data_IF_255109104683
#
_entry.id   IF_255109104683
#
_cell.length_a   1.000
_cell.length_b   1.000
_cell.length_c   1.000
_cell.angle_alpha   90.00
_cell.angle_beta   90.00
_cell.angle_gamma   90.00
#
_symmetry.space_group_name_H-M   'P 1'
#
loop_
_entity.id
_entity.type
_entity.pdbx_description
1 polymer ?
#
# COMPACT_ATOMS: atom_id res chain seq x y z
N UNK A 1 5.15 51.76 -7.44
CA UNK A 1 5.62 50.75 -7.49
C UNK A 1 5.29 49.39 -6.41
N UNK A 2 4.97 48.24 -7.45
CA UNK A 2 4.59 47.13 -6.49
C UNK A 2 5.79 47.17 -5.47
N UNK A 3 6.09 46.99 -4.16
CA UNK A 3 7.07 46.79 -3.24
C UNK A 3 6.96 45.23 -3.52
N UNK A 4 8.15 44.32 -4.01
CA UNK A 4 8.19 42.92 -3.65
C UNK A 4 8.14 42.31 -2.53
N UNK A 5 7.66 41.68 -1.74
CA UNK A 5 8.39 40.84 -0.48
C UNK A 5 9.13 39.60 -1.03
N UNK A 6 10.17 40.46 -0.64
CA UNK A 6 10.92 38.65 -0.76
C UNK A 6 10.81 37.47 -0.14
N UNK A 7 10.95 37.55 1.41
CA UNK A 7 10.54 36.89 2.40
C UNK A 7 9.40 36.23 1.55
N UNK A 8 8.09 36.14 0.88
CA UNK A 8 6.85 35.81 0.53
C UNK A 8 7.64 34.96 -0.69
N UNK A 9 8.44 35.77 -1.81
CA UNK A 9 9.31 35.04 -3.08
C UNK A 9 9.34 33.64 -2.65
N UNK A 10 10.99 34.41 -1.39
CA UNK A 10 11.35 33.22 -1.21
C UNK A 10 10.76 31.75 -0.55
N UNK A 11 9.72 32.13 -0.26
CA UNK A 11 9.30 30.87 -0.20
C UNK A 11 8.25 30.01 -0.81
N UNK A 12 8.00 31.18 -2.09
CA UNK A 12 7.14 30.57 -2.88
C UNK A 12 7.62 28.98 -3.52
N UNK A 13 6.37 28.24 -3.07
CA UNK A 13 6.83 27.00 -4.14
C UNK A 13 6.45 26.57 -5.40
N UNK A 14 5.65 27.86 -6.10
CA UNK A 14 5.26 27.80 -7.64
C UNK A 14 6.46 28.37 -8.93
N UNK A 15 7.31 29.19 -8.14
CA UNK A 15 8.17 29.81 -8.60
C UNK A 15 9.18 28.66 -9.61
N UNK A 16 9.29 28.87 -10.77
CA UNK A 16 10.15 28.45 -11.45
C UNK A 16 11.86 28.72 -11.22
N UNK A 17 11.93 28.19 -10.79
CA UNK A 17 13.55 28.37 -9.77
C UNK A 17 14.68 28.26 -11.29
N UNK A 18 15.75 28.94 -11.31
CA UNK A 18 16.47 29.00 -12.16
C UNK A 18 17.74 29.38 -11.98
N UNK A 19 18.68 29.10 -12.11
CA UNK A 19 20.36 30.32 -11.55
C UNK A 19 20.17 31.40 -12.48
N UNK A 20 20.03 31.82 -13.24
CA UNK A 20 19.59 33.28 -13.72
C UNK A 20 18.74 33.89 -12.80
N UNK A 21 17.76 33.44 -12.28
CA UNK A 21 16.45 33.82 -11.60
C UNK A 21 17.17 34.30 -10.49
N UNK A 22 17.98 33.49 -9.85
CA UNK A 22 18.71 33.19 -8.58
C UNK A 22 19.60 34.46 -8.63
N UNK A 23 20.59 34.31 -9.51
CA UNK A 23 21.92 35.27 -9.61
C UNK A 23 21.60 36.59 -9.62
N UNK A 24 20.48 36.93 -10.94
CA UNK A 24 20.19 38.63 -10.72
C UNK A 24 19.31 39.11 -9.74
N UNK A 25 19.14 38.60 -8.80
CA UNK A 25 18.40 39.14 -7.59
C UNK A 25 18.91 38.33 -6.00
N UNK A 26 20.23 38.25 -5.94
CA UNK A 26 21.19 37.28 -5.73
C UNK A 26 20.93 38.30 -3.95
N UNK A 27 21.29 39.52 -3.68
CA UNK A 27 21.28 40.21 -2.41
C UNK A 27 19.91 40.94 -1.66
N UNK A 28 18.48 40.18 -2.46
CA UNK A 28 17.38 40.41 -2.52
C UNK A 28 16.99 39.22 -2.11
N UNK A 29 17.28 38.19 -2.03
CA UNK A 29 16.55 36.54 -1.40
C UNK A 29 16.97 36.38 -0.17
N UNK A 30 15.91 36.00 0.35
CA UNK A 30 16.14 35.77 2.00
C UNK A 30 16.98 34.28 1.71
N UNK A 31 17.61 33.95 2.10
CA UNK A 31 18.58 33.00 2.12
C UNK A 31 18.26 31.85 2.75
N UNK A 32 18.06 32.10 4.17
CA UNK A 32 17.43 31.39 5.29
C UNK A 32 15.85 30.74 4.39
N UNK A 33 15.13 31.39 4.06
CA UNK A 33 13.82 30.95 3.62
C UNK A 33 14.20 29.90 2.68
N UNK A 34 15.01 30.72 1.15
CA UNK A 34 15.67 30.03 0.14
C UNK A 34 15.99 27.98 0.55
N UNK A 35 16.95 28.05 1.78
CA UNK A 35 17.55 26.61 2.02
C UNK A 35 16.31 26.08 2.78
N UNK A 36 15.38 26.81 3.18
CA UNK A 36 14.14 25.57 3.67
C UNK A 36 13.23 25.25 2.19
N UNK A 37 13.22 26.03 1.39
CA UNK A 37 12.23 25.79 -0.14
C UNK A 37 12.71 24.35 -0.56
N UNK A 38 11.68 23.78 -0.58
CA UNK A 38 11.56 22.24 -1.65
C UNK A 38 11.55 22.29 -2.99
N UNK A 39 11.00 23.63 -3.86
CA UNK A 39 11.30 23.22 -4.97
C UNK A 39 12.34 23.51 -5.76
N UNK A 40 13.35 24.57 -5.39
CA UNK A 40 14.56 24.80 -6.06
C UNK A 40 15.00 23.49 -6.30
N UNK A 41 15.74 23.18 -7.72
CA UNK A 41 16.39 22.74 -8.58
C UNK A 41 17.82 21.91 -8.33
N UNK A 42 17.35 21.28 -6.68
CA UNK A 42 18.81 20.81 -5.63
C UNK A 42 19.75 20.32 -6.20
N UNK A 43 21.39 20.52 -6.52
CA UNK A 43 21.86 20.28 -7.10
C UNK A 43 23.36 20.53 -6.35
N UNK A 44 24.19 19.59 -6.24
CA UNK A 44 25.89 19.87 -5.32
C UNK A 44 26.03 21.24 -6.33
N UNK A 45 26.29 21.27 -7.54
CA UNK A 45 26.34 22.59 -8.23
C UNK A 45 25.60 24.22 -7.38
N UNK A 46 24.43 23.75 -7.19
CA UNK A 46 23.69 24.93 -6.90
C UNK A 46 24.60 25.52 -5.48
N UNK A 47 24.31 24.43 -4.84
CA UNK A 47 24.62 24.13 -3.66
C UNK A 47 26.45 24.68 -3.18
N UNK A 48 27.33 24.66 -4.06
CA UNK A 48 28.63 24.90 -3.75
C UNK A 48 28.48 26.56 -4.36
N UNK A 49 28.06 26.88 -5.85
CA UNK A 49 27.90 28.18 -5.88
C UNK A 49 27.44 29.62 -5.22
N UNK A 50 26.04 28.95 -4.27
CA UNK A 50 25.84 30.50 -3.74
C UNK A 50 26.65 29.90 -1.92
N UNK A 51 27.53 28.89 -1.50
CA UNK A 51 27.86 28.09 -0.85
C UNK A 51 28.08 29.30 0.76
N UNK A 52 27.96 30.68 0.23
CA UNK A 52 28.45 31.68 1.42
C UNK A 52 26.83 32.05 1.90
N UNK A 53 25.78 31.92 0.90
CA UNK A 53 24.38 32.14 1.05
C UNK A 53 23.37 31.76 2.12
N UNK A 54 23.75 30.30 1.92
CA UNK A 54 22.72 29.48 2.46
C UNK A 54 22.69 29.35 4.10
N UNK A 55 21.96 28.93 4.67
CA UNK A 55 21.57 28.31 5.86
C UNK A 55 21.23 26.87 6.11
N UNK A 56 22.84 26.62 6.41
CA UNK A 56 23.59 25.04 6.60
C UNK A 56 22.46 24.39 7.54
N UNK A 57 22.01 24.66 8.75
CA UNK A 57 20.59 24.20 9.10
C UNK A 57 19.58 23.96 8.55
N UNK A 58 19.47 24.77 7.96
CA UNK A 58 18.00 24.73 7.00
C UNK A 58 18.10 23.86 5.95
N UNK A 59 19.89 23.76 5.23
CA UNK A 59 19.68 22.87 4.13
C UNK A 59 19.80 21.32 4.79
N UNK A 60 20.25 21.22 5.94
CA UNK A 60 20.14 19.91 6.41
C UNK A 60 19.03 19.47 6.60
N UNK A 61 17.84 20.12 7.19
CA UNK A 61 16.67 19.67 7.00
C UNK A 61 15.46 19.58 5.86
N UNK A 62 16.30 20.13 4.89
CA UNK A 62 15.83 20.24 3.61
C UNK A 62 15.60 18.77 2.93
N UNK A 63 14.61 18.34 2.90
CA UNK A 63 14.04 16.71 2.34
C UNK A 63 14.54 16.53 1.10
N UNK A 64 14.34 17.19 0.20
CA UNK A 64 14.65 17.67 -1.48
C UNK A 64 16.12 17.40 -2.11
N UNK A 65 17.05 17.84 -0.76
CA UNK A 65 18.51 17.19 -0.93
C UNK A 65 18.62 16.08 -0.39
N UNK A 66 19.23 15.08 -1.59
CA UNK A 66 20.11 14.24 -1.53
C UNK A 66 21.50 14.38 -0.55
N UNK A 67 21.76 14.46 0.76
CA UNK A 67 22.64 14.47 1.19
C UNK A 67 23.40 12.87 1.27
N UNK A 68 24.98 12.97 0.95
CA UNK A 68 25.88 11.66 1.19
C UNK A 68 26.96 11.92 2.11
N UNK A 69 27.38 10.85 2.49
CA UNK A 69 28.15 11.75 3.59
C UNK A 69 29.51 11.68 3.42
N UNK A 70 29.76 12.05 2.02
CA UNK A 70 30.91 13.38 1.42
C UNK A 70 30.15 14.62 1.79
N UNK A 71 29.14 14.51 1.43
CA UNK A 71 28.69 15.95 1.59
C UNK A 71 28.17 16.69 2.89
N UNK A 72 27.99 15.98 3.75
CA UNK A 72 27.70 16.00 5.20
C UNK A 72 28.97 16.28 5.85
N UNK A 73 30.18 15.90 5.38
CA UNK A 73 31.28 15.85 6.08
C UNK A 73 31.85 16.99 5.68
N UNK A 74 31.84 17.33 4.18
CA UNK A 74 32.51 18.59 3.35
C UNK A 74 31.86 20.11 3.65
N UNK A 75 29.96 20.01 4.35
CA UNK A 75 29.77 21.16 5.31
C UNK A 75 29.13 21.11 6.17
N UNK A 76 30.36 20.12 6.76
CA UNK A 76 30.01 19.80 8.55
C UNK A 76 28.71 20.04 9.36
N UNK A 77 27.91 19.33 8.70
CA UNK A 77 26.51 19.40 9.21
C UNK A 77 26.42 18.75 10.18
N UNK A 78 25.67 18.92 10.66
CA UNK A 78 25.80 18.45 12.62
C UNK A 78 24.42 17.57 12.28
N UNK A 79 24.63 16.42 12.86
CA UNK A 79 23.45 15.54 13.58
C UNK A 79 22.28 16.21 14.02
N UNK A 80 22.49 17.30 14.91
CA UNK A 80 20.59 17.59 15.53
C UNK A 80 19.84 18.26 14.31
N UNK A 81 20.31 19.01 13.03
CA UNK A 81 19.76 18.93 12.01
C UNK A 81 19.15 17.64 11.11
N UNK A 82 20.21 17.30 11.01
CA UNK A 82 20.04 15.82 9.80
C UNK A 82 18.93 14.96 10.42
N UNK A 83 18.54 14.69 11.64
CA UNK A 83 17.90 13.48 12.04
C UNK A 83 16.42 14.21 11.46
N UNK A 84 15.95 15.46 11.09
CA UNK A 84 14.99 15.76 10.78
C UNK A 84 14.46 15.93 9.59
N UNK A 85 15.66 15.60 8.57
CA UNK A 85 15.32 15.18 6.95
C UNK A 85 15.00 13.99 6.64
N UNK A 86 13.45 14.03 6.21
CA UNK A 86 12.72 12.60 6.25
C UNK A 86 13.14 12.22 4.09
N UNK A 87 13.83 12.81 3.64
CA UNK A 87 13.78 12.63 2.06
C UNK A 87 15.71 11.64 1.93
N UNK A 88 16.13 11.97 3.01
CA UNK A 88 17.98 11.28 3.32
C UNK A 88 17.44 10.19 2.94
N UNK A 89 18.71 9.68 2.15
CA UNK A 89 18.79 8.19 2.22
C UNK A 89 19.43 7.41 3.38
N UNK A 90 18.73 6.99 4.15
CA UNK A 90 19.84 6.47 5.79
C UNK A 90 20.75 5.03 5.00
N UNK A 91 21.98 5.18 4.59
CA UNK A 91 22.90 3.94 4.07
C UNK A 91 23.37 3.53 5.65
N UNK A 92 23.97 2.60 5.35
CA UNK A 92 24.69 2.19 6.64
C UNK A 92 26.08 2.31 6.86
N UNK A 93 26.80 3.23 5.92
CA UNK A 93 27.57 4.38 6.44
C UNK A 93 27.10 5.05 6.93
N UNK A 94 26.29 6.19 6.85
CA UNK A 94 25.31 7.31 7.46
C UNK A 94 24.95 6.71 9.03
N UNK A 95 24.39 5.42 9.13
CA UNK A 95 23.69 5.04 10.44
C UNK A 95 24.93 4.72 11.47
N UNK A 96 26.78 4.12 10.63
CA UNK A 96 27.40 3.96 11.62
C UNK A 96 27.82 4.73 12.00
N UNK A 97 28.05 6.45 11.10
CA UNK A 97 28.50 7.41 11.33
C UNK A 97 27.84 8.50 12.59
N UNK A 98 26.28 7.98 13.15
CA UNK A 98 25.47 8.38 13.93
C UNK A 98 24.90 7.33 14.44
N UNK A 99 25.77 6.17 15.03
CA UNK A 99 25.04 5.27 15.71
C UNK A 99 25.23 5.65 17.45
N UNK A 100 25.93 6.40 17.64
CA UNK A 100 25.99 7.04 19.08
C UNK A 100 24.94 8.22 19.40
N UNK A 101 24.43 8.95 18.51
CA UNK A 101 23.61 10.08 18.78
C UNK A 101 22.53 9.31 18.25
N UNK A 102 22.04 8.37 17.52
CA UNK A 102 20.44 7.70 17.76
C UNK A 102 20.42 6.73 18.73
N UNK A 103 21.60 6.48 19.41
CA UNK A 103 21.25 5.41 20.76
C UNK A 103 21.48 6.73 22.01
N UNK A 104 21.75 7.69 21.81
CA UNK A 104 21.39 8.90 22.74
C UNK A 104 19.89 9.45 22.71
N UNK A 105 19.38 9.71 21.76
CA UNK A 105 17.74 10.12 21.46
C UNK A 105 16.67 9.09 21.60
N UNK A 106 17.52 7.45 22.37
CA UNK A 106 16.71 6.85 22.92
C UNK A 106 15.81 7.30 24.71
N UNK A 107 17.08 7.91 25.28
CA UNK A 107 16.72 8.73 26.47
C UNK A 107 16.47 10.11 26.87
N UNK A 108 16.41 10.68 25.45
CA UNK A 108 16.13 12.03 25.65
C UNK A 108 14.28 12.12 25.39
N UNK A 109 14.13 11.40 24.19
CA UNK A 109 12.94 11.75 23.78
C UNK A 109 11.55 11.85 24.62
N UNK A 110 11.25 12.74 24.99
CA UNK A 110 9.92 13.71 25.73
C UNK A 110 9.38 14.00 24.57
N UNK A 111 10.08 14.04 23.29
CA UNK A 111 9.40 14.86 21.90
C UNK A 111 9.41 13.88 20.96
N UNK A 112 8.04 13.11 20.55
CA UNK A 112 7.84 12.49 19.36
C UNK A 112 8.50 12.91 17.71
N UNK A 113 9.99 13.46 17.90
CA UNK A 113 10.51 13.94 16.70
C UNK A 113 12.06 13.44 16.95
N UNK A 114 12.66 13.00 17.53
CA UNK A 114 13.70 12.75 17.22
C UNK A 114 13.77 11.24 16.39
N UNK A 115 15.22 11.27 15.82
CA UNK A 115 15.27 9.95 15.47
C UNK A 115 15.83 8.70 15.76
N UNK A 116 15.18 7.28 16.18
CA UNK A 116 15.57 6.41 16.79
C UNK A 116 15.69 5.40 16.12
N UNK A 117 16.55 4.27 16.71
CA UNK A 117 16.34 2.69 15.96
C UNK A 117 14.81 2.34 16.16
N UNK A 118 13.85 2.68 16.28
CA UNK A 118 12.18 2.03 16.28
C UNK A 118 12.02 2.74 15.47
N UNK A 119 12.17 4.55 15.41
CA UNK A 119 11.41 5.40 14.30
C UNK A 119 11.99 4.57 12.73
N UNK A 120 13.23 4.31 12.84
CA UNK A 120 13.81 3.67 11.52
C UNK A 120 13.73 2.27 10.99
N UNK A 121 13.28 1.77 12.04
CA UNK A 121 12.72 0.29 11.57
C UNK A 121 11.09 0.27 11.56
N UNK A 122 10.14 1.30 11.37
CA UNK A 122 9.17 1.74 11.40
C UNK A 122 9.11 1.97 9.63
N UNK A 123 8.04 1.25 8.92
CA UNK A 123 7.37 1.82 7.98
C UNK A 123 5.82 2.48 7.80
N UNK A 124 5.51 3.06 6.59
CA UNK A 124 4.40 3.93 6.44
C UNK A 124 3.00 3.15 6.78
N UNK A 125 3.10 2.34 7.68
CA UNK A 125 1.72 1.83 8.32
C UNK A 125 1.20 2.50 9.56
N UNK A 126 1.80 3.72 10.21
CA UNK A 126 2.07 4.65 11.58
C UNK A 126 1.14 5.90 10.89
N UNK A 127 0.57 6.39 10.44
CA UNK A 127 -0.41 7.63 9.52
C UNK A 127 0.29 8.78 10.41
N UNK A 128 0.78 8.70 12.20
CA UNK A 128 1.60 9.70 12.56
C UNK A 128 2.75 10.02 13.06
N UNK A 129 3.84 9.02 12.45
CA UNK A 129 5.04 8.82 12.36
C UNK A 129 5.92 9.11 11.10
N UNK A 130 7.02 9.83 11.14
CA UNK A 130 8.03 10.45 10.35
C UNK A 130 8.46 9.26 9.63
N UNK A 131 8.30 8.57 8.36
CA UNK A 131 9.18 7.93 7.81
C UNK A 131 10.29 8.21 6.94
N UNK A 132 11.59 7.58 7.17
CA UNK A 132 12.64 7.51 7.37
C UNK A 132 12.75 6.45 5.98
N UNK A 133 13.98 7.07 5.05
CA UNK A 133 13.97 6.43 3.70
C UNK A 133 15.52 5.52 4.40
N UNK A 134 15.75 4.21 4.36
CA UNK A 134 16.31 3.49 4.59
C UNK A 134 17.05 2.32 3.26
N UNK A 135 17.92 2.65 3.43
CA UNK A 135 18.93 1.73 2.45
C UNK A 135 18.39 0.07 2.65
N UNK A 136 17.26 -0.52 2.97
CA UNK A 136 17.56 -1.88 3.95
C UNK A 136 18.32 -3.05 2.83
N UNK A 137 19.22 -3.48 3.43
CA UNK A 137 19.97 -4.98 2.83
C UNK A 137 19.88 -5.69 4.20
N UNK A 138 20.28 -7.02 3.82
CA UNK A 138 20.67 -8.06 4.88
C UNK A 138 21.95 -7.74 5.68
N UNK A 139 22.76 -6.80 4.82
CA UNK A 139 23.92 -6.09 5.31
C UNK A 139 23.75 -5.47 6.54
N UNK A 140 22.89 -4.46 6.41
CA UNK A 140 23.16 -3.60 6.97
C UNK A 140 21.99 -3.94 8.33
N UNK A 141 20.76 -4.84 7.90
CA UNK A 141 20.18 -5.25 8.64
C UNK A 141 20.96 -6.18 9.99
N UNK A 142 21.79 -6.47 9.51
CA UNK A 142 22.96 -7.58 10.68
C UNK A 142 23.71 -6.96 10.79
N UNK A 143 24.34 -5.76 10.43
CA UNK A 143 25.46 -4.38 11.69
C UNK A 143 24.65 -4.04 12.33
N UNK A 144 22.68 -3.62 12.66
CA UNK A 144 22.47 -3.22 14.01
C UNK A 144 21.58 -4.46 14.07
N UNK A 145 21.01 -5.49 14.17
CA UNK A 145 20.85 -6.66 14.85
C UNK A 145 20.21 -6.48 15.77
N UNK A 146 20.71 -5.99 16.81
CA UNK A 146 20.19 -5.66 18.36
C UNK A 146 20.18 -4.37 18.86
N UNK A 147 19.91 -3.67 17.47
CA UNK A 147 19.10 -2.10 17.89
C UNK A 147 17.80 -2.15 17.39
N UNK A 148 18.07 -2.34 16.27
CA UNK A 148 16.59 -2.61 15.17
C UNK A 148 15.38 -3.00 15.85
N UNK A 149 14.23 -2.59 15.50
CA UNK A 149 12.68 -3.20 16.25
C UNK A 149 12.47 -4.09 15.49
N UNK A 150 12.56 -5.35 15.81
CA UNK A 150 12.15 -6.35 14.91
C UNK A 150 10.19 -6.14 14.92
N UNK A 151 9.71 -6.21 16.05
CA UNK A 151 8.29 -5.62 15.82
C UNK A 151 7.94 -4.76 14.44
N UNK A 152 8.61 -3.83 14.54
CA UNK A 152 8.06 -2.75 13.62
C UNK A 152 8.91 -2.89 12.52
N UNK A 153 10.31 -3.67 12.14
CA UNK A 153 10.46 -4.35 11.13
C UNK A 153 9.81 -5.43 10.56
N UNK A 154 8.82 -6.27 11.07
CA UNK A 154 7.97 -7.42 10.26
C UNK A 154 7.29 -6.95 10.04
N UNK A 155 6.90 -5.42 9.95
CA UNK A 155 5.58 -4.80 9.82
C UNK A 155 6.04 -3.67 8.28
N UNK A 156 7.36 -3.42 8.14
CA UNK A 156 7.90 -2.78 7.62
C UNK A 156 7.30 -2.90 5.97
N UNK A 157 7.15 -2.28 5.63
CA UNK A 157 6.65 -2.28 3.48
C UNK A 157 7.51 -2.00 2.91
N UNK A 158 8.81 -0.74 3.10
CA UNK A 158 10.00 -0.46 2.49
C UNK A 158 10.71 -1.68 2.80
N UNK A 159 11.18 -2.92 3.29
CA UNK A 159 11.98 -3.59 2.69
C UNK A 159 11.65 -4.42 1.94
N UNK A 160 13.46 -5.26 1.34
CA UNK A 160 13.01 -5.97 -0.01
C UNK A 160 12.65 -7.54 0.51
N UNK A 161 11.57 -7.68 0.76
CA UNK A 161 10.98 -8.82 1.22
C UNK A 161 11.53 -10.06 0.18
N UNK A 162 12.05 -11.32 0.26
CA UNK A 162 12.69 -12.18 -0.34
C UNK A 162 12.79 -13.52 0.47
N UNK A 163 12.54 -14.64 -0.12
CA UNK A 163 13.35 -15.79 0.68
C UNK A 163 14.33 -15.41 1.58
N UNK A 164 15.23 -15.10 1.07
CA UNK A 164 16.72 -14.62 1.23
C UNK A 164 16.50 -13.58 2.97
N UNK A 165 15.73 -12.75 2.36
CA UNK A 165 16.20 -11.88 4.06
C UNK A 165 15.33 -12.39 5.18
N UNK A 166 13.90 -13.13 4.90
CA UNK A 166 13.26 -13.97 5.43
C UNK A 166 14.09 -15.33 6.44
N UNK A 167 14.45 -15.57 6.07
CA UNK A 167 15.42 -16.92 6.45
C UNK A 167 16.61 -16.84 6.94
N UNK A 168 17.46 -15.40 6.23
CA UNK A 168 18.70 -14.97 7.19
C UNK A 168 18.00 -14.54 8.85
N UNK A 169 16.92 -14.26 9.27
CA UNK A 169 16.21 -13.39 9.92
C UNK A 169 15.26 -14.33 11.21
N UNK A 170 14.97 -15.50 10.18
CA UNK A 170 13.62 -16.32 10.84
C UNK A 170 13.28 -16.20 12.22
N UNK A 171 14.13 -16.09 13.17
CA UNK A 171 14.01 -16.33 14.29
C UNK A 171 13.59 -15.10 15.05
N UNK A 172 13.85 -14.07 14.23
CA UNK A 172 13.36 -13.05 14.87
C UNK A 172 11.84 -11.93 14.48
N UNK A 173 11.55 -12.48 13.05
CA UNK A 173 10.64 -12.32 12.83
C UNK A 173 9.22 -12.10 13.76
N UNK A 174 8.35 -11.43 13.79
CA UNK A 174 7.00 -11.48 14.48
C UNK A 174 5.78 -11.96 12.93
N UNK A 175 5.91 -13.15 13.12
CA UNK A 175 5.36 -14.20 12.01
C UNK A 175 3.90 -13.52 12.10
N UNK A 176 2.90 -12.87 12.79
CA UNK A 176 1.76 -12.53 12.71
C UNK A 176 1.57 -11.21 12.36
N UNK A 177 2.25 -10.16 12.68
CA UNK A 177 2.55 -8.67 11.89
C UNK A 177 2.81 -8.96 10.48
N UNK A 178 3.87 -9.76 10.52
CA UNK A 178 4.50 -10.12 9.13
C UNK A 178 3.34 -10.38 8.14
N UNK A 179 2.38 -11.10 8.15
CA UNK A 179 1.35 -11.53 7.18
C UNK A 179 0.32 -10.67 7.34
N UNK A 180 0.36 -9.51 7.69
CA UNK A 180 -0.41 -8.52 7.63
C UNK A 180 0.20 -7.53 6.49
N UNK A 181 1.56 -7.06 6.09
CA UNK A 181 2.11 -6.32 5.35
C UNK A 181 2.80 -6.81 4.25
N UNK A 182 3.24 -7.89 3.73
CA UNK A 182 3.52 -8.33 2.63
C UNK A 182 3.26 -9.33 1.86
N UNK A 183 3.10 -9.35 0.75
CA UNK A 183 2.73 -10.51 -1.01
C UNK A 183 3.19 -11.60 -0.94
N UNK A 184 2.43 -12.25 -0.59
CA UNK A 184 2.56 -13.49 -0.72
C UNK A 184 2.63 -14.40 -2.08
N UNK A 185 3.96 -14.39 -2.81
CA UNK A 185 3.74 -15.05 -3.73
C UNK A 185 4.17 -16.26 -3.78
N UNK A 186 3.99 -17.03 -4.79
CA UNK A 186 4.40 -18.73 -5.12
C UNK A 186 5.68 -19.34 -4.14
N UNK A 187 6.56 -18.09 -4.75
CA UNK A 187 8.07 -18.48 -4.16
C UNK A 187 7.91 -18.35 -2.69
N UNK A 188 7.77 -17.51 -2.33
CA UNK A 188 7.94 -17.58 -0.69
C UNK A 188 7.05 -18.63 0.08
N UNK A 189 5.17 -19.22 -0.67
CA UNK A 189 4.72 -19.97 -0.09
C UNK A 189 5.36 -21.19 -0.14
N UNK A 190 5.95 -21.44 -1.29
CA UNK A 190 6.56 -22.95 -1.65
C UNK A 190 7.83 -22.96 -1.08
N UNK A 191 8.84 -22.31 -0.75
CA UNK A 191 10.20 -22.03 -0.09
C UNK A 191 9.80 -21.62 1.52
N UNK A 192 8.90 -21.32 1.96
CA UNK A 192 8.84 -20.94 3.32
C UNK A 192 7.32 -21.86 3.68
N UNK A 193 7.16 -22.60 4.01
CA UNK A 193 5.60 -23.13 3.61
C UNK A 193 5.47 -23.62 5.28
N UNK A 194 6.06 -23.44 6.29
CA UNK A 194 5.92 -23.64 7.84
C UNK A 194 6.12 -22.15 8.38
N UNK A 195 6.35 -21.29 7.86
CA UNK A 195 5.55 -19.52 8.45
C UNK A 195 4.51 -19.33 7.66
N UNK A 196 3.60 -19.91 6.97
CA UNK A 196 2.63 -19.64 6.16
C UNK A 196 1.58 -19.57 7.43
N UNK A 197 0.51 -18.82 7.59
CA UNK A 197 -0.54 -18.61 8.73
C UNK A 197 -1.69 -18.90 7.02
N UNK A 198 -2.11 -20.25 7.13
CA UNK A 198 -3.10 -20.80 5.90
C UNK A 198 -4.50 -20.12 5.99
N UNK A 199 -4.67 -19.85 7.48
CA UNK A 199 -6.39 -18.90 7.49
C UNK A 199 -5.92 -17.47 6.54
N UNK A 200 -5.26 -16.72 6.93
CA UNK A 200 -4.71 -15.19 6.48
C UNK A 200 -4.61 -15.37 5.18
N UNK A 201 -3.39 -16.50 4.36
CA UNK A 201 -3.39 -16.71 2.60
C UNK A 201 -4.87 -17.25 1.70
N UNK A 202 -5.48 -17.34 3.08
CA UNK A 202 -7.20 -17.90 2.44
C UNK A 202 -7.88 -16.78 2.33
N UNK A 203 -7.58 -15.36 2.81
CA UNK A 203 -8.67 -14.71 3.02
C UNK A 203 -7.71 -13.04 2.39
N UNK A 204 -6.56 -12.89 2.90
CA UNK A 204 -5.55 -12.06 2.42
C UNK A 204 -5.80 -11.45 1.16
N UNK A 205 -5.94 -9.68 1.21
CA UNK A 205 -5.87 -8.99 0.36
C UNK A 205 -4.23 -8.94 -0.83
N UNK A 206 -3.41 -9.13 -0.25
CA UNK A 206 -1.83 -9.30 -0.63
C UNK A 206 -1.13 -10.61 -0.47
N UNK A 207 -2.32 -11.57 -1.36
CA UNK A 207 -1.80 -12.94 -1.85
C UNK A 207 -2.41 -13.38 -3.22
N UNK A 208 -1.35 -13.62 -3.58
CA UNK A 208 -1.16 -14.46 -5.18
C UNK A 208 -1.72 -15.60 -5.31
N UNK A 209 -3.08 -16.19 -4.63
CA UNK A 209 -2.98 -17.55 -5.22
C UNK A 209 -3.32 -17.89 -6.87
N UNK A 210 -2.66 -18.56 -7.69
CA UNK A 210 -2.82 -19.11 -8.52
C UNK A 210 -3.60 -20.84 -8.41
N UNK A 211 -4.29 -21.26 -9.27
CA UNK A 211 -5.34 -22.56 -9.44
C UNK A 211 -4.05 -23.63 -8.68
N UNK A 212 -2.96 -23.50 -9.67
CA UNK A 212 -1.59 -24.53 -8.82
C UNK A 212 -1.39 -24.48 -7.59
N UNK A 213 -1.00 -23.02 -7.29
CA UNK A 213 -0.73 -22.93 -5.76
C UNK A 213 -2.20 -24.08 -4.67
N UNK A 214 -3.53 -23.16 -5.02
CA UNK A 214 -4.28 -23.96 -4.82
C UNK A 214 -4.62 -25.24 -4.60
N UNK A 215 -4.08 -25.81 -5.64
CA UNK A 215 -4.58 -27.29 -6.18
C UNK A 215 -3.29 -27.88 -4.43
N UNK A 216 -1.82 -27.81 -5.09
CA UNK A 216 -0.43 -28.08 -4.34
C UNK A 216 -1.04 -28.10 -2.92
N UNK A 217 -1.56 -27.00 -2.41
CA UNK A 217 -1.95 -26.47 -0.65
C UNK A 217 -3.55 -26.91 0.12
N UNK A 218 -4.07 -27.95 -1.34
CA UNK A 218 -5.58 -27.48 -0.89
C UNK A 218 -5.81 -28.61 0.59
N UNK A 219 -5.20 -28.37 1.18
CA UNK A 219 -5.50 -29.52 2.32
C UNK A 219 -4.91 -28.23 3.65
N UNK A 220 -4.16 -27.74 3.40
CA UNK A 220 -3.72 -26.64 3.91
C UNK A 220 -4.59 -24.89 4.36
N UNK A 221 -5.28 -24.76 3.26
CA UNK A 221 -6.11 -23.86 2.46
C UNK A 221 -7.53 -23.99 3.96
N UNK A 222 -8.01 -22.95 3.64
CA UNK A 222 -9.26 -22.41 4.43
C UNK A 222 -10.44 -21.98 3.32
N UNK A 223 -11.09 -23.47 3.32
CA UNK A 223 -11.88 -23.50 2.00
C UNK A 223 -12.87 -22.54 2.36
N UNK A 224 -13.77 -22.27 3.60
CA UNK A 224 -14.37 -21.27 3.84
C UNK A 224 -14.40 -20.19 4.22
N UNK A 225 -12.96 -19.06 4.30
CA UNK A 225 -12.39 -18.10 3.66
C UNK A 225 -11.99 -17.52 2.30
N UNK A 226 -11.79 -18.27 1.32
CA UNK A 226 -11.32 -18.77 0.31
C UNK A 226 -12.87 -18.08 -0.52
N UNK A 227 -14.03 -19.42 -0.39
CA UNK A 227 -15.00 -18.62 -0.79
C UNK A 227 -15.48 -17.42 -0.03
N UNK A 228 -15.58 -16.78 0.51
CA UNK A 228 -16.01 -15.65 0.46
C UNK A 228 -14.80 -14.74 0.07
N UNK A 229 -13.45 -15.02 -0.07
CA UNK A 229 -12.76 -13.88 -0.64
C UNK A 229 -12.97 -13.05 -1.99
N UNK A 230 -12.99 -12.24 -1.97
CA UNK A 230 -13.06 -11.39 -3.11
C UNK A 230 -11.87 -10.57 -3.90
N UNK A 231 -10.78 -10.92 -3.37
CA UNK A 231 -10.02 -10.99 -4.65
C UNK A 231 -9.34 -11.77 -5.14
N UNK A 232 -9.62 -13.05 -5.03
CA UNK A 232 -9.28 -14.09 -5.63
C UNK A 232 -9.68 -13.57 -7.24
N UNK A 233 -8.97 -14.10 -8.12
CA UNK A 233 -9.21 -13.87 -9.61
C UNK A 233 -10.14 -15.16 -9.63
N UNK A 234 -11.78 -14.95 -10.20
CA UNK A 234 -12.60 -15.34 -9.86
C UNK A 234 -12.93 -16.04 -11.50
N UNK A 235 -13.04 -17.51 -11.98
CA UNK A 235 -13.76 -17.80 -12.96
C UNK A 235 -14.30 -19.14 -13.14
N UNK A 236 -14.81 -19.74 -13.90
CA UNK A 236 -15.76 -20.57 -14.16
C UNK A 236 -15.18 -21.81 -13.87
N UNK A 237 -13.92 -21.85 -14.57
CA UNK A 237 -12.51 -23.01 -14.62
C UNK A 237 -12.51 -23.25 -13.18
N UNK A 238 -11.84 -22.46 -12.05
CA UNK A 238 -11.75 -22.21 -10.99
C UNK A 238 -12.94 -22.72 -10.18
N UNK A 239 -13.49 -22.14 -10.28
CA UNK A 239 -15.13 -22.70 -9.27
C UNK A 239 -15.11 -24.41 -9.63
N UNK A 240 -14.77 -24.90 -10.89
CA UNK A 240 -15.08 -26.20 -11.38
C UNK A 240 -13.86 -27.33 -10.62
N UNK A 241 -13.13 -26.52 -10.89
CA UNK A 241 -11.35 -26.77 -10.25
C UNK A 241 -11.75 -28.01 -8.98
N UNK A 242 -12.13 -27.09 -8.04
CA UNK A 242 -12.17 -26.87 -6.66
C UNK A 242 -13.99 -27.38 -5.97
N UNK A 243 -14.90 -27.74 -6.91
CA UNK A 243 -16.12 -27.53 -6.54
C UNK A 243 -16.58 -28.21 -5.17
N UNK A 244 -16.07 -29.38 -4.85
CA UNK A 244 -16.28 -30.02 -4.04
C UNK A 244 -15.10 -29.67 -2.37
N UNK A 245 -14.70 -28.73 -2.64
CA UNK A 245 -13.45 -28.13 -1.36
C UNK A 245 -14.60 -26.82 -1.40
N UNK A 246 -15.35 -26.18 -2.37
CA UNK A 246 -16.02 -24.76 -1.80
C UNK A 246 -17.14 -24.69 -0.91
N UNK A 247 -17.12 -23.59 0.06
CA UNK A 247 -18.10 -23.89 1.01
C UNK A 247 -19.47 -22.80 0.48
N UNK A 248 -20.64 -23.74 -0.54
CA UNK A 248 -21.26 -22.87 -1.77
C UNK A 248 -22.37 -22.12 -0.63
N UNK A 249 -22.15 -21.79 0.70
CA UNK A 249 -23.12 -20.71 1.49
C UNK A 249 -22.68 -19.49 1.37
N UNK A 250 -20.76 -19.36 1.06
CA UNK A 250 -20.39 -18.13 1.12
C UNK A 250 -20.03 -17.73 -0.07
N UNK A 251 -19.59 -18.70 -1.22
CA UNK A 251 -19.90 -18.72 -2.69
C UNK A 251 -21.28 -17.83 -2.78
N UNK A 252 -22.73 -18.04 -2.60
CA UNK A 252 -23.44 -17.52 -2.89
C UNK A 252 -23.65 -15.84 -2.50
N UNK A 253 -23.11 -15.60 -1.41
CA UNK A 253 -22.62 -14.21 -1.06
C UNK A 253 -21.81 -13.36 -1.21
N UNK A 254 -20.76 -14.06 -2.28
CA UNK A 254 -19.65 -13.45 -2.89
C UNK A 254 -19.62 -12.57 -3.60
N UNK A 255 -19.75 -11.63 -3.77
CA UNK A 255 -20.04 -10.31 -5.28
C UNK A 255 -19.02 -10.57 -5.99
N UNK A 256 -17.71 -10.81 -6.11
CA UNK A 256 -16.57 -11.39 -6.80
C UNK A 256 -17.06 -11.85 -7.69
N UNK A 257 -17.75 -13.43 -7.51
CA UNK A 257 -18.21 -14.11 -8.74
C UNK A 257 -18.17 -13.68 -9.76
N UNK A 258 -18.18 -14.51 -10.96
CA UNK A 258 -18.32 -14.00 -12.43
C UNK A 258 -19.82 -14.53 -12.57
N UNK A 259 -20.44 -14.28 -11.96
CA UNK A 259 -22.43 -14.31 -11.76
C UNK A 259 -22.94 -14.22 -13.20
N UNK A 260 -23.19 -15.35 -13.80
CA UNK A 260 -24.22 -15.69 -14.68
C UNK A 260 -25.40 -16.41 -14.66
N UNK A 261 -26.37 -16.55 -15.92
CA UNK A 261 -27.58 -17.36 -15.71
C UNK A 261 -27.25 -19.22 -15.70
N UNK A 262 -26.05 -19.08 -16.68
CA UNK A 262 -25.15 -20.70 -16.86
C UNK A 262 -24.64 -20.87 -15.45
N UNK A 263 -23.61 -19.82 -14.79
CA UNK A 263 -23.37 -20.29 -13.32
C UNK A 263 -24.33 -20.83 -12.26
N UNK A 264 -25.35 -20.40 -12.42
CA UNK A 264 -26.31 -20.83 -11.68
C UNK A 264 -26.97 -21.76 -12.16
N UNK A 265 -27.08 -22.12 -12.88
CA UNK A 265 -27.96 -23.23 -13.66
C UNK A 265 -26.80 -24.79 -13.23
N UNK A 266 -25.96 -24.22 -13.75
CA UNK A 266 -24.92 -25.30 -13.87
C UNK A 266 -24.58 -25.89 -11.92
N UNK A 267 -24.57 -24.88 -11.01
CA UNK A 267 -24.62 -25.64 -9.54
C UNK A 267 -25.54 -25.17 -8.79
N UNK A 268 -27.34 -25.73 -9.64
CA UNK A 268 -28.17 -25.49 -8.47
C UNK A 268 -28.39 -25.87 -7.29
N UNK A 269 -28.29 -27.38 -7.61
CA UNK A 269 -28.02 -28.31 -6.75
C UNK A 269 -27.43 -27.62 -5.19
N UNK A 270 -26.21 -26.88 -5.32
CA UNK A 270 -25.23 -26.78 -4.66
C UNK A 270 -25.65 -24.96 -3.49
N UNK A 271 -26.52 -24.38 -4.50
CA UNK A 271 -26.58 -22.97 -3.84
C UNK A 271 -27.74 -23.12 -2.69
N UNK A 272 -27.26 -22.51 -1.83
CA UNK A 272 -27.64 -22.36 -0.65
C UNK A 272 -28.63 -21.43 -0.40
N UNK A 273 -30.39 -21.83 -0.58
CA UNK A 273 -31.01 -20.14 -1.08
C UNK A 273 -31.31 -19.83 0.35
N UNK A 274 -30.99 -19.68 1.42
CA UNK A 274 -31.57 -19.14 2.92
C UNK A 274 -30.42 -17.83 2.93
N UNK A 275 -29.62 -17.84 2.37
CA UNK A 275 -28.61 -16.69 2.09
C UNK A 275 -28.91 -15.45 1.17
N UNK A 276 -28.44 -14.49 1.46
CA UNK A 276 -28.76 -13.15 0.83
C UNK A 276 -27.63 -13.40 -0.46
N UNK A 277 -28.32 -13.25 -1.40
CA UNK A 277 -27.81 -13.49 -3.09
C UNK A 277 -27.05 -11.99 -3.15
N UNK A 278 -25.39 -12.10 -3.76
CA UNK A 278 -24.98 -10.89 -3.93
C UNK A 278 -24.80 -10.62 -5.54
N UNK A 279 -24.91 -11.60 -6.13
CA UNK A 279 -24.51 -11.93 -7.36
C UNK A 279 -25.68 -10.86 -8.36
N UNK A 280 -26.83 -10.58 -7.83
CA UNK A 280 -28.34 -10.10 -8.36
C UNK A 280 -27.80 -8.78 -9.31
N UNK A 281 -26.86 -7.62 -8.99
CA UNK A 281 -26.99 -6.86 -9.75
C UNK A 281 -25.80 -7.14 -11.27
N UNK A 282 -24.96 -8.13 -11.35
CA UNK A 282 -24.42 -8.73 -12.64
C UNK A 282 -25.05 -9.50 -13.31
N UNK A 283 -26.30 -9.86 -12.74
CA UNK A 283 -27.39 -10.93 -14.03
C UNK A 283 -27.62 -9.68 -14.72
N UNK A 284 -27.61 -10.34 -16.00
CA UNK A 284 -28.26 -9.19 -16.89
C UNK A 284 -29.61 -9.84 -16.75
N UNK A 285 -31.13 -9.58 -16.44
CA UNK A 285 -32.07 -9.81 -16.52
C UNK A 285 -32.60 -9.84 -17.85
N UNK A 286 -32.60 -10.83 -18.92
CA UNK A 286 -33.26 -11.39 -20.45
C UNK A 286 -34.22 -11.80 -20.55
N UNK A 287 -34.82 -11.87 -21.35
CA UNK A 287 -36.35 -12.97 -21.72
C UNK A 287 -35.85 -14.58 -21.40
N UNK A 288 -34.52 -14.48 -21.55
CA UNK A 288 -33.99 -16.22 -22.02
C UNK A 288 -33.68 -16.34 -20.21
N UNK A 289 -33.29 -15.41 -19.57
CA UNK A 289 -33.06 -15.47 -18.07
C UNK A 289 -34.49 -16.15 -17.58
N UNK A 290 -35.44 -15.45 -17.60
CA UNK A 290 -36.87 -16.05 -16.85
C UNK A 290 -37.62 -16.79 -17.19
N UNK A 291 -37.31 -17.19 -19.10
CA UNK A 291 -37.99 -18.24 -19.43
C UNK A 291 -36.65 -20.23 -19.01
N UNK A 292 -35.57 -19.71 -18.81
CA UNK A 292 -35.14 -21.07 -18.31
C UNK A 292 -34.88 -20.85 -16.56
N UNK A 293 -34.87 -19.85 -15.80
CA UNK A 293 -34.67 -20.15 -14.69
C UNK A 293 -35.70 -21.12 -14.31
N UNK A 294 -35.36 -22.19 -13.23
CA UNK A 294 -36.32 -23.03 -13.09
C UNK A 294 -36.86 -22.15 -11.39
N UNK A 295 -38.45 -22.40 -11.65
CA UNK A 295 -39.56 -22.20 -10.39
C UNK A 295 -38.53 -22.52 -9.43
N UNK A 296 -37.61 -23.60 -9.06
CA UNK A 296 -36.31 -23.97 -7.97
C UNK A 296 -35.62 -22.95 -7.49
N UNK A 297 -35.33 -21.90 -8.41
CA UNK A 297 -34.29 -20.94 -7.93
C UNK A 297 -35.29 -19.62 -7.39
N UNK A 298 -36.79 -19.62 -7.68
CA UNK A 298 -37.00 -18.66 -6.85
C UNK A 298 -38.12 -18.92 -5.91
N UNK A 299 -37.83 -20.44 -4.35
CA UNK A 299 -38.33 -20.71 -4.22
C UNK A 299 -38.52 -20.16 -2.87
N UNK A 300 -37.54 -19.00 -2.45
CA UNK A 300 -37.65 -17.74 -1.45
C UNK A 300 -38.47 -16.47 -2.12
N UNK A 301 -39.89 -16.05 -1.60
CA UNK A 301 -40.35 -15.03 -1.38
C UNK A 301 -39.86 -13.86 -1.33
N UNK A 302 -38.59 -13.88 -1.40
CA UNK A 302 -38.15 -12.48 -1.01
C UNK A 302 -37.00 -12.67 -2.35
N UNK A 303 -36.38 -13.51 -2.84
CA UNK A 303 -36.09 -12.99 -3.97
C UNK A 303 -36.63 -12.81 -5.23
N UNK A 304 -37.74 -13.90 -5.47
CA UNK A 304 -38.90 -13.39 -6.37
C UNK A 304 -39.30 -11.80 -6.33
N UNK A 305 -39.53 -11.11 -5.12
CA UNK A 305 -40.04 -9.73 -4.67
C UNK A 305 -38.73 -8.90 -5.10
N UNK A 306 -37.34 -9.48 -4.96
CA UNK A 306 -36.54 -8.83 -5.70
C UNK A 306 -36.20 -8.54 -6.87
N UNK A 307 -36.34 -9.35 -8.02
CA UNK A 307 -36.51 -9.69 -8.97
C UNK A 307 -37.21 -9.13 -9.66
N UNK A 308 -39.23 -9.21 -8.85
CA UNK A 308 -40.40 -8.48 -9.67
C UNK A 308 -39.39 -7.15 -9.42
N UNK A 309 -39.39 -6.49 -8.67
CA UNK A 309 -38.83 -4.73 -8.14
C UNK A 309 -37.92 -4.05 -8.90
N UNK A 310 -37.22 -5.20 -9.53
CA UNK A 310 -35.74 -4.59 -10.52
C UNK A 310 -36.51 -4.85 -12.02
N UNK A 311 -37.29 -6.07 -12.27
CA UNK A 311 -37.76 -5.91 -13.73
C UNK A 311 -39.09 -4.56 -13.69
N UNK A 312 -39.56 -3.98 -12.67
CA UNK A 312 -40.20 -3.01 -12.69
C UNK A 312 -39.49 -1.95 -13.08
N UNK A 313 -38.54 -2.00 -12.23
CA UNK A 313 -37.98 -0.70 -12.43
C UNK A 313 -37.54 -0.59 -13.96
N UNK A 314 -36.87 -1.54 -14.62
CA UNK A 314 -36.71 -1.90 -15.76
C UNK A 314 -37.35 -1.32 -16.62
N UNK A 315 -38.29 -2.10 -16.90
CA UNK A 315 -39.83 -1.09 -17.37
C UNK A 315 -40.32 0.05 -17.08
N UNK A 316 -39.90 0.86 -16.20
CA UNK A 316 -40.38 1.88 -16.25
C UNK A 316 -39.53 2.76 -16.83
N UNK A 317 -38.47 1.85 -16.51
CA UNK A 317 -36.89 3.17 -17.47
C UNK A 317 -37.53 3.38 -18.84
N UNK A 318 -37.71 1.80 -19.25
CA UNK A 318 -37.72 1.49 -20.72
C UNK A 318 -39.46 2.45 -21.13
N UNK A 319 -40.28 2.47 -20.52
CA UNK A 319 -41.14 3.05 -20.43
C UNK A 319 -40.78 4.94 -20.57
N UNK A 320 -40.05 4.84 -19.81
CA UNK A 320 -40.16 6.70 -19.93
C UNK A 320 -38.88 7.32 -21.14
N UNK A 321 -38.15 6.11 -21.35
CA UNK A 321 -36.63 6.00 -23.07
C UNK A 321 -38.03 6.41 -24.18
N UNK A 322 -39.06 5.37 -24.35
CA UNK A 322 -39.91 5.24 -24.83
C UNK A 322 -41.16 6.42 -25.61
N UNK A 323 -41.42 7.15 -24.17
CA UNK A 323 -42.02 8.29 -24.08
C UNK A 323 -41.27 9.86 -24.78
N UNK A 324 -39.90 9.51 -23.95
CA UNK A 324 -39.05 10.47 -24.72
C UNK A 324 -38.66 10.37 -25.85
N UNK A 325 -38.53 9.78 -26.82
CA UNK A 325 -38.42 9.21 -27.89
C UNK A 325 -39.53 9.18 -29.07
N UNK A 326 -40.49 9.56 -28.37
CA UNK A 326 -42.24 10.31 -28.88
C UNK A 326 -42.51 11.84 -28.91
N UNK A 327 -41.37 12.69 -27.95
CA UNK A 327 -41.83 14.16 -27.40
C UNK A 327 -40.55 14.74 -28.75
N UNK A 328 -39.55 14.32 -30.05
CA UNK A 328 -39.06 15.07 -30.75
C UNK A 328 -39.15 14.23 -31.76
#
# INVERSE_FOLDING_TARGET
PRIWDWNLLSSNIEILWSDELLSKYEYKWNWQILSENTSLCWSFELIEKYKNYWDYEELARNKSILWTFELIDKYQLEWRHLQFNTGMLWTIDLLERFEKEIDLNVEEDTFDQLLTWEKLSQGKMFFWTRVYNVDWSIKLIRRFEDKLNWEHLSCNENLPWNVELINTFLPKWNIEKFTLTFLWNKEIIDKLPSICKWWYISYGENVELTPELMLKYQNELDWYRLSSNQNLKWSEELIDSFHDKWSWSYLYSNSALPWSVGLLQKYDDYWIRDKRFCGIDKIELSIDFLENCSEKFFSSDKLWLFFENKINQQLEIQKIDLLSTKIF
#
